data_IF_467864546993
#
_entry.id   IF_467864546993
#
_cell.length_a   1.000
_cell.length_b   1.000
_cell.length_c   1.000
_cell.angle_alpha   90.00
_cell.angle_beta   90.00
_cell.angle_gamma   90.00
#
_symmetry.space_group_name_H-M   'P 1'
#
loop_
_entity.id
_entity.type
_entity.pdbx_description
1 polymer ?
#
# COMPACT_ATOMS: atom_id res chain seq x y z
N UNK A 1 62.03 -25.84 -10.14
CA UNK A 1 60.73 -25.65 -11.42
C UNK A 1 59.48 -25.73 -10.30
N UNK A 2 58.73 -26.10 -9.23
CA UNK A 2 58.21 -26.10 -8.89
C UNK A 2 57.98 -24.86 -8.36
N UNK A 3 58.25 -24.22 -7.30
CA UNK A 3 58.43 -23.04 -6.97
C UNK A 3 58.02 -21.63 -7.80
N UNK A 4 58.86 -21.83 -9.03
CA UNK A 4 58.34 -21.02 -10.18
C UNK A 4 57.48 -20.76 -10.45
N UNK A 5 56.55 -22.19 -10.67
CA UNK A 5 55.46 -22.20 -11.24
C UNK A 5 53.85 -22.00 -10.11
N UNK A 6 54.32 -22.35 -8.77
CA UNK A 6 53.37 -21.41 -7.97
C UNK A 6 53.06 -19.92 -8.00
N UNK A 7 54.01 -19.39 -7.91
CA UNK A 7 54.42 -17.73 -7.69
C UNK A 7 53.54 -17.57 -9.56
N UNK A 8 53.63 -18.24 -10.59
CA UNK A 8 52.97 -17.51 -11.79
C UNK A 8 51.24 -18.16 -11.47
N UNK A 9 51.45 -18.65 -11.04
CA UNK A 9 49.79 -19.41 -10.73
C UNK A 9 48.96 -17.83 -9.90
N UNK A 10 49.83 -18.07 -8.57
CA UNK A 10 49.35 -16.70 -8.14
C UNK A 10 49.31 -15.38 -8.66
N UNK A 11 49.92 -14.71 -9.46
CA UNK A 11 49.94 -13.68 -10.45
C UNK A 11 48.77 -13.58 -11.41
N UNK A 12 48.30 -14.95 -11.72
CA UNK A 12 47.74 -14.95 -12.44
C UNK A 12 46.01 -14.71 -12.14
N UNK A 13 45.95 -15.54 -10.84
CA UNK A 13 44.91 -15.08 -9.96
C UNK A 13 45.06 -14.02 -9.50
N UNK A 14 45.63 -13.46 -9.24
CA UNK A 14 45.40 -12.11 -8.77
C UNK A 14 45.35 -10.92 -9.70
N UNK A 15 45.75 -10.84 -11.12
CA UNK A 15 45.23 -10.06 -11.67
C UNK A 15 43.96 -10.59 -12.40
N UNK A 16 43.87 -11.34 -12.63
CA UNK A 16 42.02 -12.29 -13.11
C UNK A 16 41.08 -11.41 -12.53
N UNK A 17 41.58 -11.62 -10.49
CA UNK A 17 40.68 -10.89 -9.55
C UNK A 17 40.25 -9.67 -9.54
N UNK A 18 41.43 -9.19 -9.80
CA UNK A 18 40.97 -7.13 -10.15
C UNK A 18 40.95 -6.82 -11.33
N UNK A 19 40.84 -7.86 -12.47
CA UNK A 19 40.36 -7.67 -13.17
C UNK A 19 38.74 -7.53 -13.70
N UNK A 20 38.74 -8.36 -13.11
CA UNK A 20 36.90 -9.12 -12.45
C UNK A 20 36.37 -7.90 -11.91
N UNK A 21 36.88 -7.53 -10.68
CA UNK A 21 36.78 -6.44 -9.42
C UNK A 21 36.27 -4.99 -10.30
N UNK A 22 37.30 -5.04 -11.25
CA UNK A 22 37.23 -3.93 -12.18
C UNK A 22 36.01 -3.52 -12.84
N UNK A 23 35.90 -4.73 -13.89
CA UNK A 23 34.65 -4.78 -14.65
C UNK A 23 33.37 -4.84 -13.76
N UNK A 24 33.01 -5.25 -12.59
CA UNK A 24 32.09 -5.17 -11.82
C UNK A 24 31.75 -4.05 -11.35
N UNK A 25 32.75 -3.64 -10.94
CA UNK A 25 32.77 -1.82 -10.20
C UNK A 25 32.21 -1.08 -11.54
N UNK A 26 32.85 -1.02 -12.89
CA UNK A 26 32.31 -0.08 -13.63
C UNK A 26 30.80 -0.51 -14.79
N UNK A 27 30.31 -1.73 -14.15
CA UNK A 27 29.31 -2.22 -14.63
C UNK A 27 27.75 -1.30 -13.84
N UNK A 28 28.45 -1.78 -12.27
CA UNK A 28 27.56 -0.96 -11.38
C UNK A 28 27.27 0.33 -11.05
N UNK A 29 28.57 1.41 -11.58
CA UNK A 29 28.62 2.33 -11.82
C UNK A 29 27.87 3.10 -12.98
N UNK A 30 27.85 1.96 -13.86
CA UNK A 30 26.73 1.94 -15.22
C UNK A 30 25.26 2.35 -15.37
N UNK A 31 24.79 0.94 -14.69
CA UNK A 31 23.33 0.35 -14.32
C UNK A 31 22.88 1.84 -13.34
N UNK A 32 23.42 2.06 -11.87
CA UNK A 32 23.49 3.43 -11.26
C UNK A 32 23.34 4.75 -11.73
N UNK A 33 24.24 4.94 -13.20
CA UNK A 33 23.91 5.81 -13.64
C UNK A 33 22.92 6.71 -14.49
N UNK A 34 22.08 4.83 -15.40
CA UNK A 34 21.08 4.63 -15.91
C UNK A 34 19.71 4.79 -15.10
N UNK A 35 19.77 4.25 -14.13
CA UNK A 35 18.53 3.99 -12.94
C UNK A 35 18.67 5.81 -12.59
N UNK A 36 19.54 6.73 -12.31
CA UNK A 36 19.37 7.95 -11.88
C UNK A 36 18.72 8.91 -13.16
N UNK A 37 19.29 9.02 -14.66
CA UNK A 37 18.72 9.22 -15.38
C UNK A 37 17.34 9.15 -15.57
N UNK A 38 17.02 7.56 -16.00
CA UNK A 38 15.22 7.29 -15.40
C UNK A 38 14.41 7.84 -14.49
N UNK A 39 15.35 8.15 -12.98
CA UNK A 39 14.50 8.71 -12.33
C UNK A 39 14.45 10.04 -12.27
N UNK A 40 15.38 10.69 -12.72
CA UNK A 40 15.15 12.15 -13.27
C UNK A 40 14.41 12.50 -14.08
N UNK A 41 14.15 11.72 -15.42
CA UNK A 41 13.13 11.61 -16.45
C UNK A 41 11.39 11.10 -16.09
N UNK A 42 11.29 10.67 -14.56
CA UNK A 42 10.56 10.17 -14.50
C UNK A 42 9.43 11.42 -13.30
N UNK A 43 8.13 12.24 -13.54
CA UNK A 43 7.48 12.90 -13.29
C UNK A 43 7.23 12.85 -11.78
N UNK A 44 7.29 14.37 -10.87
CA UNK A 44 7.40 13.54 -9.74
C UNK A 44 5.71 13.08 -9.13
N UNK A 45 5.57 12.53 -7.90
CA UNK A 45 4.57 11.77 -7.37
C UNK A 45 3.49 13.62 -7.37
N UNK A 46 2.08 13.47 -7.57
CA UNK A 46 1.38 14.06 -7.69
C UNK A 46 -0.26 13.54 -6.93
N UNK A 47 -1.08 14.80 -7.11
CA UNK A 47 -2.70 14.12 -6.49
C UNK A 47 -3.27 13.00 -7.89
N UNK A 48 -2.66 12.73 -9.15
CA UNK A 48 -3.54 12.10 -9.84
C UNK A 48 -2.74 10.60 -10.46
N UNK A 49 -1.64 10.36 -9.12
CA UNK A 49 -0.78 9.51 -9.11
C UNK A 49 -1.41 8.60 -7.89
N UNK A 50 -2.29 8.79 -7.17
CA UNK A 50 -2.69 8.82 -6.06
C UNK A 50 -4.12 7.98 -6.02
N UNK A 51 -4.63 6.77 -5.78
CA UNK A 51 -6.12 5.88 -5.53
C UNK A 51 -6.43 5.59 -4.58
N UNK A 52 -7.88 7.18 -4.00
CA UNK A 52 -8.12 6.16 -2.94
C UNK A 52 -9.24 5.56 -2.72
N UNK A 53 -9.43 4.69 -1.94
CA UNK A 53 -10.49 3.61 -1.56
C UNK A 53 -10.60 3.66 -0.21
N UNK A 54 -12.17 4.15 -0.13
CA UNK A 54 -12.64 4.26 1.40
C UNK A 54 -13.63 2.98 1.32
N UNK A 55 -13.48 2.20 2.36
CA UNK A 55 -14.55 1.36 3.11
C UNK A 55 -15.54 2.27 3.55
N UNK A 56 -16.94 1.98 3.38
CA UNK A 56 -18.53 2.72 3.57
C UNK A 56 -19.44 1.51 3.26
N UNK A 57 -20.47 2.14 4.36
CA UNK A 57 -21.67 1.43 4.21
C UNK A 57 -22.84 2.00 3.83
N UNK A 58 -23.36 1.46 3.23
CA UNK A 58 -24.86 2.10 2.48
C UNK A 58 -25.71 2.85 3.88
N UNK A 59 -25.87 2.09 4.87
CA UNK A 59 -26.34 2.53 5.90
C UNK A 59 -25.71 4.17 6.41
N UNK A 60 -24.57 4.11 6.37
CA UNK A 60 -24.05 5.20 6.79
C UNK A 60 -23.15 6.27 6.17
N UNK A 61 -23.03 5.88 5.09
CA UNK A 61 -22.16 6.82 4.16
C UNK A 61 -22.99 8.23 4.14
N UNK A 62 -24.27 8.40 4.01
CA UNK A 62 -25.08 9.39 4.12
C UNK A 62 -24.53 10.67 5.20
N UNK A 63 -23.99 10.14 5.91
CA UNK A 63 -23.87 10.94 7.50
C UNK A 63 -22.24 10.92 7.87
N UNK A 64 -21.85 10.09 6.97
CA UNK A 64 -20.10 10.15 6.95
C UNK A 64 -19.17 10.35 5.97
N UNK A 65 -20.33 10.97 4.55
CA UNK A 65 -19.54 11.35 3.52
C UNK A 65 -18.90 12.30 3.57
N UNK A 66 -19.47 13.53 4.46
CA UNK A 66 -18.61 14.52 4.66
C UNK A 66 -17.51 15.03 5.30
N UNK A 67 -17.12 13.85 5.88
CA UNK A 67 -15.36 13.85 6.54
C UNK A 67 -14.38 13.74 5.05
N UNK A 68 -14.64 12.36 4.41
CA UNK A 68 -13.72 11.91 3.46
C UNK A 68 -14.23 12.86 1.88
N UNK A 69 -14.78 13.50 1.76
CA UNK A 69 -15.42 14.92 0.73
C UNK A 69 -14.67 16.07 0.88
N UNK A 70 -14.78 16.15 2.25
CA UNK A 70 -13.57 17.65 2.65
C UNK A 70 -12.34 17.50 1.72
N UNK A 71 -11.77 16.19 1.30
CA UNK A 71 -10.42 16.23 0.85
C UNK A 71 -10.26 15.95 -0.82
N UNK A 72 -11.93 16.09 -1.18
CA UNK A 72 -12.08 15.33 -2.25
C UNK A 72 -12.50 16.21 -3.27
N UNK A 73 -11.47 16.61 -4.13
CA UNK A 73 -11.79 17.37 -5.61
C UNK A 73 -12.23 16.85 -6.71
N UNK A 74 -13.86 17.03 -7.27
CA UNK A 74 -14.10 16.32 -8.57
C UNK A 74 -13.30 16.74 -9.62
N UNK A 75 -12.79 16.05 -10.67
CA UNK A 75 -12.01 15.69 -11.60
C UNK A 75 -10.71 15.98 -11.22
N UNK A 76 -10.09 16.11 -9.66
CA UNK A 76 -8.70 16.49 -9.51
C UNK A 76 -8.18 15.23 -8.93
N UNK A 77 -8.99 14.60 -7.81
CA UNK A 77 -8.69 13.64 -6.82
C UNK A 77 -9.44 12.11 -7.81
N UNK A 78 -8.80 11.25 -7.82
CA UNK A 78 -9.51 9.61 -8.21
C UNK A 78 -9.56 9.05 -6.76
N UNK A 79 -10.47 7.98 -6.75
CA UNK A 79 -10.83 6.97 -6.06
C UNK A 79 -12.22 6.69 -5.63
N UNK A 80 -12.39 5.78 -5.10
CA UNK A 80 -13.83 5.10 -4.93
C UNK A 80 -14.27 4.96 -3.30
N UNK A 81 -15.59 4.75 -3.05
CA UNK A 81 -16.43 4.44 -1.87
C UNK A 81 -16.66 3.07 -2.38
N UNK A 82 -16.45 2.26 -1.34
CA UNK A 82 -16.35 0.60 -1.66
C UNK A 82 -17.64 0.19 -1.02
N UNK A 83 -18.86 -0.23 -1.20
CA UNK A 83 -20.20 0.15 -0.08
C UNK A 83 -20.63 -1.45 -0.36
N UNK A 84 -20.95 -2.01 1.07
CA UNK A 84 -21.09 -3.12 1.29
C UNK A 84 -22.45 -3.60 0.63
N UNK A 85 -23.24 -2.71 -0.08
CA UNK A 85 -24.38 -3.61 -0.88
C UNK A 85 -24.71 -2.26 -1.66
N UNK A 86 -25.65 -2.51 -2.77
CA UNK A 86 -26.24 -0.79 -3.49
C UNK A 86 -26.92 -0.12 -2.90
N UNK A 87 -27.17 1.08 -2.85
CA UNK A 87 -28.07 2.05 -2.19
C UNK A 87 -29.17 1.85 -2.61
N UNK A 88 -30.49 2.03 -1.57
CA UNK A 88 -31.93 2.04 -2.45
C UNK A 88 -31.64 2.77 -3.01
N UNK A 89 -32.81 2.77 -3.78
CA UNK A 89 -33.21 4.15 -5.19
C UNK A 89 -33.53 5.46 -4.57
N UNK A 90 -34.16 5.53 -3.19
CA UNK A 90 -34.53 6.30 -2.32
C UNK A 90 -33.49 7.09 -2.02
N UNK A 91 -32.35 6.51 -1.97
CA UNK A 91 -31.38 7.58 -1.19
C UNK A 91 -30.50 8.21 -2.06
N UNK A 92 -30.31 9.44 -2.14
CA UNK A 92 -30.17 10.44 -3.23
C UNK A 92 -28.19 10.15 -2.93
N UNK A 93 -27.41 9.95 -4.11
CA UNK A 93 -25.81 9.73 -3.37
C UNK A 93 -25.57 11.16 -3.27
N UNK A 94 -24.29 12.06 -1.95
CA UNK A 94 -24.21 13.08 -1.61
C UNK A 94 -23.71 13.92 -3.05
N UNK A 95 -24.02 15.09 -3.26
CA UNK A 95 -23.65 15.86 -4.13
C UNK A 95 -22.29 15.93 -3.91
N UNK A 96 -20.86 16.22 -5.24
CA UNK A 96 -19.32 16.39 -4.60
C UNK A 96 -18.58 15.00 -3.79
N UNK A 97 -19.41 13.80 -3.61
CA UNK A 97 -18.65 13.13 -3.04
C UNK A 97 -18.30 11.98 -4.04
N UNK A 98 -17.59 11.03 -3.10
CA UNK A 98 -16.65 10.28 -4.13
C UNK A 98 -17.59 9.20 -4.50
N UNK A 99 -17.16 8.94 -6.35
CA UNK A 99 -18.00 7.56 -6.78
C UNK A 99 -18.25 6.53 -5.81
N UNK A 100 -18.70 5.48 -6.24
CA UNK A 100 -19.08 4.45 -5.31
C UNK A 100 -18.43 2.84 -6.46
N UNK A 101 -18.40 1.85 -5.92
CA UNK A 101 -19.06 0.59 -6.46
C UNK A 101 -19.42 -0.63 -4.91
N UNK A 102 -19.56 -1.29 -5.33
CA UNK A 102 -20.34 -2.71 -4.38
C UNK A 102 -19.28 -3.44 -4.15
N UNK A 103 -18.18 -3.43 -2.97
CA UNK A 103 -17.75 -4.83 -3.12
C UNK A 103 -18.21 -6.25 -3.77
N UNK A 104 -17.66 -7.07 -4.13
CA UNK A 104 -17.78 -8.67 -4.04
C UNK A 104 -17.87 -9.22 -3.34
N UNK A 105 -18.61 -9.78 -3.30
CA UNK A 105 -19.14 -10.98 -2.07
C UNK A 105 -17.99 -11.84 -1.54
N UNK A 106 -17.98 -12.05 -0.24
CA UNK A 106 -17.08 -12.52 0.42
C UNK A 106 -17.29 -13.65 0.86
N UNK A 107 -18.66 -14.19 0.72
CA UNK A 107 -18.83 -15.70 1.62
C UNK A 107 -18.54 -16.70 1.45
N UNK A 108 -17.46 -16.97 0.58
CA UNK A 108 -16.24 -17.84 0.82
C UNK A 108 -15.26 -17.90 1.19
N UNK A 109 -15.25 -16.66 2.28
CA UNK A 109 -13.90 -16.61 2.90
C UNK A 109 -14.17 -16.98 3.97
N UNK A 110 -13.36 -17.57 5.21
CA UNK A 110 -13.66 -18.32 6.84
C UNK A 110 -13.86 -16.88 7.23
N UNK A 111 -14.53 -16.79 8.44
CA UNK A 111 -14.19 -15.79 9.48
C UNK A 111 -15.17 -16.13 10.61
N UNK A 112 -13.98 -16.91 11.71
CA UNK A 112 -14.43 -17.43 12.80
C UNK A 112 -14.27 -16.86 14.29
N UNK A 113 -13.80 -15.33 13.57
CA UNK A 113 -13.99 -14.48 15.00
C UNK A 113 -15.60 -13.95 15.50
N UNK A 114 -15.54 -14.64 16.85
CA UNK A 114 -17.10 -14.86 17.36
C UNK A 114 -17.75 -13.56 17.58
N UNK A 115 -16.52 -11.97 18.01
CA UNK A 115 -17.02 -11.36 18.05
C UNK A 115 -16.50 -10.09 17.18
N UNK A 116 -16.11 -10.38 16.30
CA UNK A 116 -15.70 -9.95 14.83
C UNK A 116 -16.79 -8.92 13.75
N UNK A 117 -17.02 -8.09 13.49
CA UNK A 117 -17.88 -8.25 11.89
C UNK A 117 -17.02 -8.67 11.26
N UNK A 118 -18.12 -9.32 10.38
CA UNK A 118 -17.54 -9.90 8.97
C UNK A 118 -17.10 -9.15 8.22
N UNK A 119 -17.76 -7.37 8.26
CA UNK A 119 -16.88 -6.42 7.10
C UNK A 119 -15.49 -6.47 7.38
N UNK A 120 -14.98 -6.75 8.03
CA UNK A 120 -13.28 -7.06 7.90
C UNK A 120 -12.74 -7.38 7.01
N UNK A 121 -13.37 -8.86 6.61
CA UNK A 121 -12.82 -9.21 4.95
C UNK A 121 -13.49 -8.73 3.80
N UNK A 122 -14.42 -8.07 3.93
CA UNK A 122 -14.97 -6.79 2.67
C UNK A 122 -14.10 -5.54 2.61
N UNK A 123 -13.67 -4.88 3.54
CA UNK A 123 -12.42 -3.80 3.79
C UNK A 123 -11.27 -4.54 3.29
N UNK A 124 -10.67 -5.47 4.10
CA UNK A 124 -9.21 -5.75 3.57
C UNK A 124 -8.77 -6.11 2.07
N UNK A 125 -10.41 -6.45 1.39
CA UNK A 125 -10.21 -6.64 0.13
C UNK A 125 -10.34 -5.06 -1.20
N UNK A 126 -10.16 -4.65 -0.73
CA UNK A 126 -10.68 -2.98 -1.17
C UNK A 126 -9.40 -2.33 -1.66
N UNK A 127 -8.15 -3.05 -1.25
CA UNK A 127 -6.69 -2.45 -1.71
C UNK A 127 -6.29 -3.11 -3.36
N UNK A 128 -7.39 -4.98 -3.06
CA UNK A 128 -7.25 -5.97 -4.62
C UNK A 128 -7.95 -5.10 -5.17
N UNK A 129 -9.11 -5.00 -4.78
CA UNK A 129 -10.35 -4.67 -5.69
C UNK A 129 -10.08 -2.98 -6.70
N UNK A 130 -9.69 -2.27 -5.49
CA UNK A 130 -8.94 -0.65 -6.19
C UNK A 130 -7.95 -1.41 -7.13
N UNK A 131 -6.90 -2.27 -7.17
CA UNK A 131 -5.62 -2.51 -8.09
C UNK A 131 -6.51 -3.29 -9.20
N UNK A 132 -7.22 -4.32 -9.60
CA UNK A 132 -7.91 -4.66 -10.31
C UNK A 132 -9.16 -4.24 -11.35
N UNK A 133 -9.23 -3.00 -10.87
CA UNK A 133 -9.70 -1.97 -11.91
C UNK A 133 -8.38 -1.11 -12.83
N UNK A 134 -7.90 -1.63 -12.96
CA UNK A 134 -6.95 -1.38 -13.92
C UNK A 134 -6.39 0.00 -14.55
N UNK A 135 -6.65 0.58 -13.51
CA UNK A 135 -6.25 2.07 -13.83
C UNK A 135 -4.99 3.16 -14.02
N UNK A 136 -4.38 3.32 -15.11
CA UNK A 136 -3.03 3.76 -15.79
C UNK A 136 -2.48 4.96 -14.81
N UNK A 137 -1.12 4.95 -14.68
CA UNK A 137 -0.76 5.75 -13.70
C UNK A 137 -1.19 5.91 -12.41
N UNK A 138 -0.71 4.77 -11.82
CA UNK A 138 -1.29 4.29 -10.35
C UNK A 138 -0.05 4.27 -9.64
N UNK A 139 0.71 5.10 -8.68
CA UNK A 139 1.54 4.91 -7.72
C UNK A 139 1.27 4.27 -6.53
N UNK A 140 0.11 5.09 -6.11
CA UNK A 140 0.05 4.72 -4.43
C UNK A 140 -1.29 4.39 -4.15
N UNK A 141 -1.67 3.26 -3.58
CA UNK A 141 -3.20 2.86 -3.08
C UNK A 141 -3.47 3.75 -1.57
N UNK A 142 -3.91 4.71 -1.18
CA UNK A 142 -4.34 5.00 -0.34
C UNK A 142 -5.59 4.88 0.43
N UNK A 143 -5.78 3.99 1.58
CA UNK A 143 -6.93 3.26 2.08
C UNK A 143 -6.86 4.22 3.30
N UNK A 144 -8.17 4.44 3.87
CA UNK A 144 -8.82 5.54 5.22
C UNK A 144 -10.14 5.44 5.59
N UNK A 145 -11.13 5.39 6.57
CA UNK A 145 -12.10 5.32 7.11
C UNK A 145 -12.80 6.27 6.01
N UNK A 146 -14.24 5.81 6.43
CA UNK A 146 -15.53 7.13 6.19
C UNK A 146 -15.57 8.32 7.54
N UNK A 147 -14.54 8.08 7.85
CA UNK A 147 -14.72 9.43 9.13
C UNK A 147 -13.20 10.05 8.72
N UNK A 148 -12.52 9.41 8.50
CA UNK A 148 -11.11 9.88 7.60
C UNK A 148 -11.26 11.33 6.76
N UNK A 149 -10.22 12.56 7.30
CA UNK A 149 -10.18 13.48 6.51
C UNK A 149 -8.58 13.68 5.48
N UNK A 150 -8.72 13.81 4.75
CA UNK A 150 -7.65 13.81 3.63
C UNK A 150 -7.00 15.07 3.15
N UNK A 151 -5.73 15.56 4.07
CA UNK A 151 -5.00 16.80 3.60
C UNK A 151 -4.27 16.64 2.23
N UNK A 152 -5.05 16.41 1.05
CA UNK A 152 -4.24 16.14 -0.69
C UNK A 152 -2.58 16.41 -0.69
N UNK A 153 -2.19 17.76 -0.61
CA UNK A 153 -1.27 18.04 -1.12
C UNK A 153 -0.11 18.33 0.34
N UNK A 154 -0.25 18.14 1.38
CA UNK A 154 0.52 17.18 2.52
C UNK A 154 0.72 15.40 1.85
N UNK A 155 -0.40 15.01 1.98
CA UNK A 155 0.01 13.62 1.41
C UNK A 155 0.81 13.49 0.39
N UNK A 156 0.60 14.36 -0.52
CA UNK A 156 1.39 14.24 -1.92
C UNK A 156 2.72 14.60 -1.49
N UNK A 157 2.74 15.74 -0.90
CA UNK A 157 4.40 15.90 -0.09
C UNK A 157 5.13 14.73 0.33
N UNK A 158 4.45 14.05 1.12
CA UNK A 158 4.88 12.96 2.16
C UNK A 158 5.42 11.92 1.05
N UNK A 159 4.25 11.38 0.00
CA UNK A 159 4.18 9.93 -0.84
C UNK A 159 5.13 10.70 -1.85
N UNK A 160 5.97 12.00 -2.08
CA UNK A 160 6.71 12.04 -3.41
C UNK A 160 8.10 11.92 -2.64
N UNK A 161 8.79 11.45 -1.15
CA UNK A 161 10.08 11.51 -0.84
C UNK A 161 10.17 10.16 -1.01
N UNK A 162 9.24 9.17 -1.27
CA UNK A 162 9.78 7.47 -1.58
C UNK A 162 9.73 7.70 -3.03
N UNK A 163 10.74 6.41 -3.74
CA UNK A 163 10.80 6.01 -4.82
C UNK A 163 9.20 5.20 -4.95
N UNK A 164 8.46 5.46 -5.92
CA UNK A 164 6.83 4.57 -5.84
C UNK A 164 7.40 3.40 -6.75
N UNK A 165 8.68 3.05 -7.25
CA UNK A 165 8.84 1.73 -8.05
C UNK A 165 9.60 0.64 -6.71
N UNK A 166 9.33 1.24 -5.98
CA UNK A 166 9.78 0.19 -4.45
C UNK A 166 8.62 -0.18 -3.63
N UNK A 167 8.80 -1.40 -3.14
CA UNK A 167 7.67 -1.82 -1.93
C UNK A 167 7.79 -1.13 -0.84
N UNK A 168 6.46 -0.06 -0.57
CA UNK A 168 6.40 0.60 0.62
C UNK A 168 5.03 0.38 1.53
N UNK A 169 4.82 0.11 2.46
CA UNK A 169 3.89 0.15 3.54
C UNK A 169 3.81 1.17 4.26
N UNK A 170 3.22 2.35 4.19
CA UNK A 170 3.48 3.75 4.88
C UNK A 170 1.88 3.34 5.82
N UNK A 171 2.01 4.23 6.75
CA UNK A 171 1.31 5.09 7.85
C UNK A 171 1.91 4.89 9.01
N UNK A 172 1.09 4.86 10.13
CA UNK A 172 1.04 5.18 11.85
C UNK A 172 0.28 3.99 12.60
N UNK A 173 1.54 3.79 13.75
CA UNK A 173 0.63 2.50 14.58
C UNK A 173 -0.49 3.80 15.26
N UNK A 174 -1.38 3.47 16.19
CA UNK A 174 -2.56 4.02 17.00
C UNK A 174 -1.61 5.04 17.78
N UNK A 175 -2.09 5.82 18.25
CA UNK A 175 -2.11 6.75 19.07
C UNK A 175 -2.91 6.58 20.55
N UNK A 176 -3.63 5.60 20.40
CA UNK A 176 -3.94 4.41 21.79
C UNK A 176 -3.03 3.07 22.08
N UNK A 177 -2.49 3.43 23.41
CA UNK A 177 -1.94 2.59 23.76
C UNK A 177 -2.28 0.95 23.73
N UNK A 178 -4.07 1.08 23.92
CA UNK A 178 -4.88 0.15 24.13
C UNK A 178 -4.73 -0.91 22.90
N UNK A 179 -4.97 0.43 21.45
CA UNK A 179 -5.19 -0.18 20.40
C UNK A 179 -3.66 -0.94 19.78
N UNK A 180 -2.61 -0.08 20.07
CA UNK A 180 -1.65 -1.03 20.05
C UNK A 180 -0.83 -2.52 20.38
N UNK A 181 -1.64 -2.55 21.98
CA UNK A 181 -1.42 -3.67 22.40
C UNK A 181 -1.24 -4.71 22.61
N UNK A 182 -3.20 -4.35 22.00
CA UNK A 182 -4.32 -5.65 20.91
C UNK A 182 -3.98 -5.89 19.96
N UNK A 183 -3.31 -4.84 19.11
CA UNK A 183 -3.31 -5.36 17.46
C UNK A 183 -1.65 -5.40 16.79
N UNK A 184 -1.11 -4.36 17.13
CA UNK A 184 0.58 -4.13 16.88
C UNK A 184 1.00 -2.21 17.01
N UNK A 185 2.34 -2.30 17.53
CA UNK A 185 3.24 -1.36 17.16
C UNK A 185 3.76 -1.14 15.77
N UNK A 186 3.64 -2.23 14.79
CA UNK A 186 4.21 -2.23 13.99
C UNK A 186 3.13 -2.24 12.90
N UNK A 187 1.84 -1.83 12.79
CA UNK A 187 0.95 -1.86 11.69
C UNK A 187 0.57 -0.66 11.36
N UNK A 188 0.23 -0.51 10.00
CA UNK A 188 -0.77 0.81 9.81
C UNK A 188 -2.32 1.14 10.01
N UNK A 189 -2.79 2.18 11.09
CA UNK A 189 -4.05 2.20 11.64
C UNK A 189 -4.80 2.89 10.45
N UNK A 190 -5.85 2.31 9.67
CA UNK A 190 -6.77 2.64 8.89
C UNK A 190 -7.40 3.61 9.08
N UNK A 191 -8.23 4.24 10.07
CA UNK A 191 -8.40 5.14 11.30
C UNK A 191 -7.38 6.57 11.06
N UNK A 192 -6.16 6.75 10.86
CA UNK A 192 -4.95 7.17 10.38
C UNK A 192 -4.49 7.10 8.82
N UNK A 193 -5.35 6.20 7.67
CA UNK A 193 -5.19 5.83 7.07
C UNK A 193 -3.48 4.91 6.70
N UNK A 194 -3.87 4.39 5.04
CA UNK A 194 -2.34 3.76 5.17
C UNK A 194 -2.01 3.93 3.66
N UNK A 195 -0.81 4.43 3.53
CA UNK A 195 -0.38 4.11 1.57
C UNK A 195 0.38 2.95 1.37
N UNK A 196 0.21 2.45 -0.05
CA UNK A 196 0.68 0.78 -0.88
C UNK A 196 1.02 1.30 -1.90
N UNK A 197 2.08 1.52 -2.20
CA UNK A 197 3.26 1.48 -3.05
C UNK A 197 2.02 0.63 -4.11
N UNK A 198 2.70 1.13 -5.72
CA UNK A 198 1.96 0.32 -6.68
C UNK A 198 2.81 -1.25 -6.78
N UNK A 199 4.25 -1.88 -6.47
CA UNK A 199 4.88 -2.64 -6.75
C UNK A 199 4.40 -3.48 -5.39
N UNK A 200 4.32 -3.23 -4.51
CA UNK A 200 3.46 -3.56 -3.08
C UNK A 200 2.11 -4.38 -3.30
N UNK A 201 1.38 -3.08 -3.69
CA UNK A 201 -0.36 -3.76 -4.27
C UNK A 201 -0.05 -5.29 -5.14
N UNK A 202 0.88 -4.81 -6.13
CA UNK A 202 0.45 -6.09 -7.22
C UNK A 202 1.20 -7.37 -6.36
N UNK A 203 2.00 -7.32 -5.34
CA UNK A 203 2.22 -8.78 -4.51
C UNK A 203 0.93 -8.75 -3.99
N UNK A 204 1.07 -8.18 -3.19
CA UNK A 204 -0.27 -8.35 -2.14
C UNK A 204 -1.15 -9.09 -2.57
N UNK A 205 -1.87 -8.79 -4.13
CA UNK A 205 -2.90 -8.79 -4.62
C UNK A 205 -2.89 -10.35 -5.22
N UNK A 206 -1.84 -10.59 -5.20
CA UNK A 206 -1.31 -12.38 -5.42
C UNK A 206 -1.90 -13.06 -4.71
N UNK A 207 -1.51 -12.74 -3.26
CA UNK A 207 -1.71 -13.68 -1.84
C UNK A 207 -2.87 -13.24 -0.82
N UNK A 208 -3.14 -12.11 -1.37
CA UNK A 208 -4.33 -11.58 -0.16
C UNK A 208 -5.75 -12.15 0.05
N UNK A 209 -6.16 -13.17 -1.30
CA UNK A 209 -7.49 -13.94 -0.55
C UNK A 209 -6.66 -15.16 0.14
N UNK A 210 -5.63 -15.31 -0.28
CA UNK A 210 -5.38 -16.78 0.89
C UNK A 210 -4.66 -16.47 1.94
N UNK A 211 -4.06 -15.47 2.01
CA UNK A 211 -3.76 -14.71 3.46
C UNK A 211 -5.10 -14.44 4.58
N UNK A 212 -5.94 -13.66 4.00
CA UNK A 212 -7.56 -13.57 4.60
C UNK A 212 -7.72 -14.70 5.10
N UNK A 213 -8.20 -16.19 4.33
CA UNK A 213 -8.39 -16.85 4.53
C UNK A 213 -7.35 -17.31 5.66
N UNK A 214 -6.06 -17.36 5.74
CA UNK A 214 -5.65 -17.92 7.03
C UNK A 214 -5.87 -17.15 8.34
N UNK A 215 -5.17 -16.21 8.25
CA UNK A 215 -5.62 -15.23 9.40
C UNK A 215 -7.62 -14.81 9.81
N UNK A 216 -8.19 -15.87 9.45
CA UNK A 216 -9.56 -15.72 9.40
C UNK A 216 -10.45 -15.43 10.52
N UNK A 217 -9.54 -15.46 11.81
CA UNK A 217 -9.40 -15.66 13.05
C UNK A 217 -9.43 -13.57 13.92
N UNK A 218 -8.96 -13.18 12.74
CA UNK A 218 -8.77 -11.72 13.19
C UNK A 218 -10.01 -10.96 13.23
N UNK A 219 -9.94 -9.74 13.74
CA UNK A 219 -11.23 -8.82 14.00
C UNK A 219 -11.48 -7.69 13.02
N UNK A 220 -9.93 -7.37 13.37
CA UNK A 220 -9.80 -6.25 12.67
C UNK A 220 -8.94 -6.36 11.25
N UNK A 221 -9.25 -5.60 10.10
CA UNK A 221 -8.89 -5.32 8.92
C UNK A 221 -7.52 -5.24 8.51
N UNK A 222 -6.72 -3.72 9.91
CA UNK A 222 -5.17 -3.51 9.68
C UNK A 222 -4.60 -4.35 9.97
N UNK A 223 -5.24 -4.97 10.59
CA UNK A 223 -3.88 -5.91 11.57
C UNK A 223 -3.98 -7.41 10.46
N UNK A 224 -5.12 -7.76 9.94
CA UNK A 224 -4.95 -8.48 8.30
C UNK A 224 -4.07 -8.31 7.71
N UNK A 225 -3.86 -6.79 7.17
CA UNK A 225 -3.22 -6.57 5.98
C UNK A 225 -1.88 -6.26 6.35
N UNK A 226 -1.87 -5.84 7.58
CA UNK A 226 0.07 -6.20 7.85
C UNK A 226 0.32 -7.34 8.54
N UNK A 227 -0.48 -8.29 8.19
CA UNK A 227 0.05 -10.00 8.53
C UNK A 227 -0.07 -9.81 7.14
N UNK A 228 -0.62 -10.00 6.30
CA UNK A 228 -0.26 -9.98 4.75
C UNK A 228 1.04 -9.26 3.88
N UNK A 229 1.22 -8.10 4.53
CA UNK A 229 2.42 -7.75 4.50
C UNK A 229 3.67 -8.33 5.08
N UNK A 230 3.46 -8.65 6.25
CA UNK A 230 4.72 -9.39 7.17
C UNK A 230 4.91 -10.76 6.57
N UNK A 231 4.24 -11.60 6.08
CA UNK A 231 4.45 -12.46 5.12
C UNK A 231 5.10 -12.23 3.32
N UNK A 232 4.89 -11.14 2.87
CA UNK A 232 5.59 -10.61 2.04
C UNK A 232 6.87 -10.01 2.18
N UNK A 233 7.26 -9.72 3.24
CA UNK A 233 8.23 -9.23 4.36
C UNK A 233 8.63 -7.71 4.11
N UNK A 234 7.43 -6.76 4.09
CA UNK A 234 7.49 -5.82 4.12
C UNK A 234 7.50 -4.98 4.87
N UNK A 235 8.04 -4.15 5.97
CA UNK A 235 7.85 -3.58 7.15
C UNK A 235 6.82 -2.35 6.90
N UNK A 236 5.85 -1.90 8.21
CA UNK A 236 5.58 -0.71 8.42
C UNK A 236 6.19 0.27 8.32
N UNK A 237 6.48 1.49 7.07
CA UNK A 237 7.38 2.95 6.89
C UNK A 237 6.58 3.60 7.84
N UNK A 238 6.65 4.12 8.71
CA UNK A 238 5.92 5.24 9.61
C UNK A 238 6.45 6.62 9.48
N UNK A 239 5.06 6.93 9.09
CA UNK A 239 4.65 8.45 8.77
C UNK A 239 4.09 9.91 10.32
N UNK A 240 4.85 10.36 10.21
CA UNK A 240 4.06 10.87 11.36
C UNK A 240 2.53 12.11 11.10
N UNK A 241 2.79 12.16 9.98
CA UNK A 241 1.26 12.55 9.37
C UNK A 241 0.20 11.70 9.67
N UNK A 242 -0.12 10.74 9.47
CA UNK A 242 -0.99 9.75 9.07
C UNK A 242 -1.17 9.75 11.22
N UNK A 243 -2.68 10.09 11.10
CA UNK A 243 -3.24 10.23 12.46
C UNK A 243 -4.51 9.79 12.67
N UNK A 244 -4.87 8.81 13.83
CA UNK A 244 -6.06 8.15 13.74
C UNK A 244 -7.04 8.97 15.22
#
# INVERSE_FOLDING_TARGET
MIKGLLIAICLVYTISLISFTSHFSKSYEHTNKLENINKDLEEETNISHILFGIPGSTKMWNNRSRYSSLGWRPNITRGLVWLDKKPHKDVTWPENSLPYRVSLDTSKFKNTCWFGDRSVVRIARIVKESFELGLSNVRWFVMGDDDTVFFTENLVTVLSKYDHNQMYYIGRNSESVEANVMCSYNMAYGGGSTAISYPLAMELVKILDDCINRYHYVFDYDLMISNCMAEIGVPLTKELGFHQ
#
